data_IF_770323795457
#
_entry.id   IF_770323795457
#
_cell.length_a   1.000
_cell.length_b   1.000
_cell.length_c   1.000
_cell.angle_alpha   90.00
_cell.angle_beta   90.00
_cell.angle_gamma   90.00
#
_symmetry.space_group_name_H-M   'P 1'
#
loop_
_entity.id
_entity.type
_entity.pdbx_description
1 polymer ?
#
# COMPACT_ATOMS: atom_id res chain seq x y z
N UNK A 1 4.48 -21.50 26.94
CA UNK A 1 5.35 -21.54 25.79
C UNK A 1 4.42 -20.37 25.10
N UNK A 2 5.19 -18.76 24.76
CA UNK A 2 4.30 -18.36 23.81
C UNK A 2 5.02 -17.55 23.05
N UNK A 3 5.85 -18.17 22.27
CA UNK A 3 6.87 -17.35 21.39
C UNK A 3 5.76 -16.03 20.46
N UNK A 4 6.48 -15.00 21.47
CA UNK A 4 5.60 -13.43 21.17
C UNK A 4 6.54 -13.01 19.87
N UNK A 5 5.97 -13.36 18.29
CA UNK A 5 6.40 -13.38 17.24
C UNK A 5 6.21 -11.85 17.57
N UNK A 6 8.12 -11.58 17.23
CA UNK A 6 8.06 -9.91 16.97
C UNK A 6 7.59 -9.33 15.38
N UNK A 7 6.40 -8.55 15.05
CA UNK A 7 5.95 -8.47 13.90
C UNK A 7 7.42 -6.72 13.96
N UNK A 8 8.50 -7.78 13.45
CA UNK A 8 8.86 -6.29 12.79
C UNK A 8 7.67 -5.49 11.66
N UNK A 9 7.84 -4.17 12.48
CA UNK A 9 6.90 -3.25 12.10
C UNK A 9 8.28 -2.50 11.65
N UNK A 10 8.59 -3.16 10.26
CA UNK A 10 9.26 -2.17 9.13
C UNK A 10 8.65 -1.09 8.66
N UNK A 11 7.89 -0.70 9.86
CA UNK A 11 7.28 0.98 9.25
C UNK A 11 7.81 1.77 8.11
N UNK A 12 7.83 1.22 7.21
CA UNK A 12 8.21 2.30 6.19
C UNK A 12 6.88 3.06 6.29
N UNK A 13 7.74 4.04 7.28
CA UNK A 13 6.69 5.88 7.69
C UNK A 13 6.93 6.02 6.46
N UNK A 14 5.11 5.73 5.84
CA UNK A 14 4.13 6.24 5.14
C UNK A 14 2.62 6.49 5.97
N UNK A 15 3.01 6.11 6.62
CA UNK A 15 1.93 5.84 7.40
C UNK A 15 0.95 7.48 8.04
N UNK A 16 1.97 8.51 8.17
CA UNK A 16 1.75 9.97 8.91
C UNK A 16 2.15 11.08 8.10
N UNK A 17 2.30 10.71 6.90
CA UNK A 17 2.09 11.87 5.57
C UNK A 17 0.71 11.66 4.80
N UNK A 18 0.13 10.53 5.25
CA UNK A 18 -1.25 10.81 4.05
C UNK A 18 -2.50 11.45 4.41
N UNK A 19 -2.08 12.28 6.12
CA UNK A 19 -3.67 12.69 6.63
C UNK A 19 -3.93 13.94 5.53
N UNK A 20 -3.05 14.20 4.28
CA UNK A 20 -4.31 14.63 3.10
C UNK A 20 -4.66 13.37 2.07
N UNK A 21 -6.30 13.46 2.23
CA UNK A 21 -6.77 11.99 1.52
C UNK A 21 -6.48 12.80 -0.03
N UNK A 22 -5.63 12.60 -0.85
CA UNK A 22 -5.34 12.86 -2.03
C UNK A 22 -6.48 11.78 -2.81
N UNK A 23 -7.39 12.64 -3.60
CA UNK A 23 -8.70 12.17 -4.02
C UNK A 23 -8.37 10.74 -5.04
N UNK A 24 -7.15 10.39 -5.06
CA UNK A 24 -6.71 9.43 -6.33
C UNK A 24 -5.52 8.70 -5.43
N UNK A 25 -5.16 7.61 -4.69
CA UNK A 25 -4.94 7.31 -3.45
C UNK A 25 -4.96 5.34 -3.49
N UNK A 26 -3.72 4.47 -3.71
CA UNK A 26 -3.81 3.13 -2.78
C UNK A 26 -2.93 3.14 -1.82
N UNK A 27 -3.60 2.61 -0.92
CA UNK A 27 -3.38 1.98 0.46
C UNK A 27 -3.14 0.16 0.40
N UNK A 28 -1.69 0.13 0.68
CA UNK A 28 -1.12 -1.35 0.86
C UNK A 28 -0.86 -1.64 1.98
N UNK A 29 -0.89 -2.60 2.56
CA UNK A 29 -0.39 -3.16 3.87
C UNK A 29 0.78 -4.65 3.37
N UNK A 30 1.98 -5.04 4.17
CA UNK A 30 2.52 -5.82 3.93
C UNK A 30 2.12 -6.97 5.37
N UNK A 31 2.11 -7.76 5.18
CA UNK A 31 1.88 -8.95 6.10
C UNK A 31 2.21 -10.08 5.34
N UNK A 32 3.19 -11.11 6.21
CA UNK A 32 3.57 -12.38 6.14
C UNK A 32 4.88 -11.78 4.35
N UNK A 33 5.14 -10.76 4.36
CA UNK A 33 6.52 -11.09 2.93
C UNK A 33 5.35 -10.33 1.65
N UNK A 34 4.16 -10.56 2.18
CA UNK A 34 3.12 -10.01 0.68
C UNK A 34 2.36 -8.87 1.15
N UNK A 35 2.19 -8.27 0.05
CA UNK A 35 1.66 -6.93 -0.27
C UNK A 35 0.30 -6.99 -0.79
N UNK A 36 -0.69 -6.69 0.41
CA UNK A 36 -2.21 -6.31 0.18
C UNK A 36 -2.83 -4.99 0.00
N UNK A 37 -3.28 -4.64 -1.22
CA UNK A 37 -3.95 -3.69 -1.38
C UNK A 37 -5.57 -4.01 -0.48
N UNK A 38 -5.53 -2.93 0.65
CA UNK A 38 -6.53 -2.46 1.43
C UNK A 38 -7.38 -1.80 1.03
N UNK A 39 -7.40 -0.58 0.19
CA UNK A 39 -7.85 0.75 0.02
C UNK A 39 -7.38 1.29 -0.98
N UNK A 40 -8.42 1.90 -2.19
CA UNK A 40 -8.15 2.08 -3.40
C UNK A 40 -9.00 3.39 -3.69
N UNK A 41 -8.76 4.16 -4.00
CA UNK A 41 -8.97 5.45 -4.19
C UNK A 41 -9.47 6.05 -5.77
N UNK A 42 -10.44 6.55 -6.24
CA UNK A 42 -10.23 7.39 -7.58
C UNK A 42 -10.77 8.62 -7.64
N UNK A 43 -9.75 9.34 -7.79
CA UNK A 43 -10.37 10.81 -8.67
C UNK A 43 -11.05 10.62 -9.55
N UNK A 44 -12.47 11.62 -9.45
CA UNK A 44 -13.12 11.43 -11.19
C UNK A 44 -12.45 11.83 -12.23
N UNK A 45 -11.74 13.03 -12.16
CA UNK A 45 -10.94 13.42 -12.75
C UNK A 45 -9.59 12.56 -13.14
N UNK A 46 -9.28 11.95 -12.56
CA UNK A 46 -7.86 11.04 -13.05
C UNK A 46 -8.03 10.31 -13.85
N UNK A 47 -7.14 9.52 -14.84
CA UNK A 47 -6.74 8.98 -16.00
C UNK A 47 -6.55 7.66 -15.81
N UNK A 48 -6.20 7.33 -14.37
CA UNK A 48 -5.50 6.12 -14.07
C UNK A 48 -6.63 5.07 -13.92
N UNK A 49 -6.66 4.16 -14.48
CA UNK A 49 -7.61 3.14 -14.23
C UNK A 49 -7.25 2.18 -13.05
N UNK A 50 -8.47 1.15 -12.93
CA UNK A 50 -8.03 0.36 -11.45
C UNK A 50 -7.07 -0.52 -11.95
N UNK A 51 -6.83 -0.97 -13.60
CA UNK A 51 -5.45 -2.03 -13.65
C UNK A 51 -3.90 -1.47 -13.73
N UNK A 52 -4.12 -0.01 -14.18
CA UNK A 52 -2.85 1.00 -14.20
C UNK A 52 -2.21 1.12 -12.88
N UNK A 53 -3.59 1.13 -11.99
CA UNK A 53 -2.98 1.55 -10.12
C UNK A 53 -2.40 0.53 -9.99
N UNK A 54 -3.16 -0.71 -9.81
CA UNK A 54 -2.73 -2.58 -9.63
C UNK A 54 -1.39 -2.67 -10.25
N UNK A 55 -1.34 -2.10 -11.24
CA UNK A 55 0.17 -2.70 -12.00
C UNK A 55 1.20 -1.83 -11.40
N UNK A 56 1.20 -0.68 -10.93
CA UNK A 56 1.88 0.47 -10.03
C UNK A 56 2.66 0.09 -8.91
N UNK A 57 1.47 -0.82 -8.49
CA UNK A 57 1.62 -1.81 -6.63
C UNK A 57 2.90 -2.96 -7.54
N UNK A 58 2.36 -3.89 -8.56
CA UNK A 58 3.36 -4.84 -8.65
C UNK A 58 4.38 -4.28 -9.32
N UNK A 59 4.88 -3.28 -10.14
CA UNK A 59 5.90 -3.09 -10.21
C UNK A 59 7.25 -2.38 -9.36
N UNK A 60 6.24 -2.14 -8.13
CA UNK A 60 7.45 -1.51 -7.00
C UNK A 60 7.85 -2.19 -6.24
N UNK A 61 7.45 -3.35 -6.28
CA UNK A 61 7.31 -4.80 -5.64
C UNK A 61 8.32 -5.51 -5.96
N UNK A 62 8.54 -5.12 -7.66
CA UNK A 62 10.02 -6.37 -8.74
C UNK A 62 10.93 -5.09 -8.68
N UNK A 63 11.04 -4.09 -8.11
CA UNK A 63 12.03 -3.28 -7.89
C UNK A 63 13.06 -3.29 -6.72
N UNK A 64 13.02 -3.98 -5.81
CA UNK A 64 13.81 -4.82 -5.24
C UNK A 64 14.84 -5.74 -4.88
#
# INVERSE_FOLDING_TARGET
MAESEKVDIKEIQTEEQLQHQKPDGILTKKINGKTFVTEIYFDPNSKDTFQEKLLKVVKSERKE
#
